data_IF_617554646017
#
_entry.id   IF_617554646017
#
_cell.length_a   1.000
_cell.length_b   1.000
_cell.length_c   1.000
_cell.angle_alpha   90.00
_cell.angle_beta   90.00
_cell.angle_gamma   90.00
#
_symmetry.space_group_name_H-M   'P 1'
#
loop_
_entity.id
_entity.type
_entity.pdbx_description
1 polymer ?
#
# COMPACT_ATOMS: atom_id res chain seq x y z
N UNK A 1 -24.98 -15.77 7.41
CA UNK A 1 -23.67 -14.92 7.80
C UNK A 1 -22.55 -14.89 6.23
N UNK A 2 -22.18 -13.44 6.09
CA UNK A 2 -21.14 -13.51 4.99
C UNK A 2 -19.80 -14.45 5.43
N UNK A 3 -18.71 -14.25 4.32
CA UNK A 3 -17.62 -15.29 3.93
C UNK A 3 -16.91 -14.23 4.37
N UNK A 4 -15.92 -14.79 5.52
CA UNK A 4 -14.15 -14.59 5.68
C UNK A 4 -13.47 -14.58 4.08
N UNK A 5 -13.19 -13.70 3.52
CA UNK A 5 -12.45 -13.48 2.64
C UNK A 5 -10.91 -12.69 2.34
N UNK A 6 -10.06 -13.58 2.35
CA UNK A 6 -9.03 -12.57 1.97
C UNK A 6 -8.87 -11.65 0.55
N UNK A 7 -8.27 -10.22 0.82
CA UNK A 7 -9.03 -9.36 0.03
C UNK A 7 -7.11 -8.90 -0.80
N UNK A 8 -5.73 -8.77 -0.08
CA UNK A 8 -4.69 -8.50 0.04
C UNK A 8 -3.72 -9.25 0.92
N UNK A 9 -2.99 -9.33 0.51
CA UNK A 9 -1.41 -9.40 1.43
C UNK A 9 -0.53 -7.94 1.41
N UNK A 10 0.41 -7.92 2.20
CA UNK A 10 1.49 -7.08 1.78
C UNK A 10 2.38 -7.04 2.79
N UNK A 11 4.02 -5.91 2.29
CA UNK A 11 4.75 -6.43 3.32
C UNK A 11 5.17 -4.67 3.80
N UNK A 12 5.21 -4.39 5.43
CA UNK A 12 5.55 -3.64 5.90
C UNK A 12 7.12 -2.78 5.59
N UNK A 13 7.02 -1.77 4.81
CA UNK A 13 8.81 -1.44 4.73
C UNK A 13 8.62 -0.78 6.10
N UNK A 14 9.53 -1.36 6.74
CA UNK A 14 10.12 -0.48 7.90
C UNK A 14 11.90 0.05 7.99
N UNK A 15 11.96 0.85 8.95
CA UNK A 15 12.75 2.31 9.08
C UNK A 15 13.04 2.77 10.30
N UNK A 16 13.84 3.61 10.07
CA UNK A 16 14.40 4.56 11.07
C UNK A 16 15.50 4.41 11.92
N UNK A 17 15.99 5.02 13.08
CA UNK A 17 17.18 4.00 13.60
C UNK A 17 16.77 3.11 14.30
N UNK A 18 15.56 2.60 14.73
CA UNK A 18 15.67 0.74 14.95
C UNK A 18 14.89 0.09 13.93
N UNK A 19 14.55 0.49 13.23
CA UNK A 19 14.06 -0.18 12.10
C UNK A 19 13.01 -1.03 12.12
N UNK A 20 12.30 0.22 13.34
CA UNK A 20 10.55 -0.33 13.38
C UNK A 20 9.60 0.96 13.50
N UNK A 21 10.32 1.77 12.62
CA UNK A 21 9.58 3.27 12.16
C UNK A 21 8.63 2.48 10.55
N UNK A 22 7.27 2.62 10.53
CA UNK A 22 6.74 2.11 9.35
C UNK A 22 6.68 3.07 8.72
N UNK A 23 6.87 2.46 7.60
CA UNK A 23 7.26 4.13 6.35
C UNK A 23 6.71 3.73 5.16
N UNK A 24 6.04 2.82 5.08
CA UNK A 24 5.05 2.22 3.81
C UNK A 24 4.48 1.03 4.02
N UNK A 25 4.08 0.60 3.04
CA UNK A 25 3.71 -1.46 2.46
C UNK A 25 3.82 -1.20 0.77
N UNK A 26 4.27 -2.47 0.42
CA UNK A 26 4.77 -2.94 -0.86
C UNK A 26 3.04 -3.80 -1.07
N UNK A 27 2.46 -3.88 -1.79
CA UNK A 27 1.16 -4.90 -2.52
C UNK A 27 1.68 -5.48 -4.13
N UNK A 28 1.30 -6.80 -4.47
CA UNK A 28 0.82 -7.58 -3.04
C UNK A 28 2.00 -7.83 -2.19
N UNK A 29 2.17 -8.72 -1.63
CA UNK A 29 3.49 -9.33 -0.78
C UNK A 29 4.15 -10.34 -1.62
N UNK A 30 5.46 -10.36 -0.94
CA UNK A 30 6.63 -11.34 -1.53
C UNK A 30 5.84 -12.92 -2.43
N UNK A 31 5.67 -12.97 -3.87
CA UNK A 31 5.56 -14.51 -4.17
C UNK A 31 6.05 -15.23 -3.12
N UNK A 32 7.39 -15.14 -2.60
CA UNK A 32 7.78 -16.42 -2.10
C UNK A 32 7.01 -17.33 -1.07
N UNK A 33 6.72 -16.17 -0.37
CA UNK A 33 5.88 -16.43 0.94
C UNK A 33 3.97 -15.49 0.93
N UNK A 34 3.70 -15.23 -0.18
CA UNK A 34 2.41 -14.49 0.23
C UNK A 34 1.09 -15.10 0.19
N UNK A 35 1.16 -16.85 -0.64
CA UNK A 35 0.31 -18.18 -0.35
C UNK A 35 0.15 -18.45 0.78
N UNK A 36 0.91 -18.77 1.91
CA UNK A 36 1.40 -19.33 2.63
C UNK A 36 0.77 -18.36 4.04
N UNK A 37 1.20 -16.96 3.94
CA UNK A 37 0.02 -16.31 4.84
C UNK A 37 -1.20 -16.09 4.73
N UNK A 38 -1.37 -16.00 3.51
CA UNK A 38 -3.07 -16.33 2.81
C UNK A 38 -3.67 -17.31 3.38
N UNK A 39 -3.32 -18.69 3.31
CA UNK A 39 -3.95 -19.51 4.00
C UNK A 39 -3.94 -19.42 5.58
N UNK A 40 -2.96 -19.14 6.01
CA UNK A 40 -2.90 -18.94 8.01
C UNK A 40 -3.82 -17.75 7.95
N UNK A 41 -4.04 -16.78 7.02
CA UNK A 41 -5.31 -15.78 7.42
C UNK A 41 -6.48 -15.97 7.29
N UNK A 42 -6.30 -17.16 6.29
CA UNK A 42 -7.79 -17.89 5.90
C UNK A 42 -8.30 -18.30 7.24
N UNK A 43 -7.60 -19.04 7.96
CA UNK A 43 -8.20 -20.15 8.96
C UNK A 43 -7.89 -19.32 10.29
N UNK A 44 -7.27 -18.03 10.24
CA UNK A 44 -7.89 -16.50 11.48
C UNK A 44 -8.94 -16.53 10.88
N UNK A 45 -9.36 -16.12 9.58
CA UNK A 45 -10.79 -15.46 9.46
C UNK A 45 -11.73 -16.45 9.52
N UNK A 46 -11.61 -17.69 9.33
CA UNK A 46 -12.87 -18.68 9.69
C UNK A 46 -13.13 -18.65 10.72
N UNK A 47 -12.16 -18.91 11.52
CA UNK A 47 -12.75 -18.92 13.27
C UNK A 47 -12.71 -17.44 13.83
N UNK A 48 -12.63 -16.12 13.42
CA UNK A 48 -13.25 -14.68 13.25
C UNK A 48 -14.57 -14.68 13.49
N UNK A 49 -14.68 -15.33 11.90
CA UNK A 49 -16.33 -15.51 11.44
C UNK A 49 -17.27 -16.63 12.52
N UNK A 50 -16.87 -17.61 12.58
CA UNK A 50 -17.56 -18.41 13.95
C UNK A 50 -17.74 -17.82 14.97
N UNK A 51 -17.06 -16.88 15.67
CA UNK A 51 -17.09 -15.87 16.75
C UNK A 51 -17.68 -14.74 16.52
N UNK A 52 -18.03 -14.47 15.10
CA UNK A 52 -19.23 -13.67 15.11
C UNK A 52 -18.29 -11.90 14.70
N UNK A 53 -17.02 -11.90 14.86
CA UNK A 53 -16.47 -10.98 14.15
C UNK A 53 -16.91 -10.39 12.98
N UNK A 54 -17.23 -8.89 12.80
CA UNK A 54 -18.26 -8.54 11.10
C UNK A 54 -16.84 -6.90 10.60
N UNK A 55 -16.69 -7.11 9.38
CA UNK A 55 -15.82 -5.93 8.81
C UNK A 55 -15.04 -6.21 8.57
N UNK A 56 -13.86 -5.60 8.42
CA UNK A 56 -12.47 -5.47 8.04
C UNK A 56 -11.05 -5.53 9.18
N UNK A 57 -10.67 -6.53 8.75
CA UNK A 57 -9.48 -6.81 9.89
C UNK A 57 -8.23 -6.98 9.26
N UNK A 58 -7.32 -7.23 9.93
CA UNK A 58 -5.17 -7.32 9.34
C UNK A 58 -5.06 -8.50 10.50
N UNK A 59 -4.39 -9.15 10.03
CA UNK A 59 -3.51 -9.93 10.73
C UNK A 59 -1.96 -9.85 10.32
N UNK A 60 -1.39 -9.89 11.52
CA UNK A 60 -0.02 -9.67 11.26
C UNK A 60 1.17 -10.37 11.43
N UNK A 61 2.06 -11.04 10.35
CA UNK A 61 2.87 -11.90 10.48
C UNK A 61 4.07 -11.44 10.66
N UNK A 62 5.68 -12.42 11.46
CA UNK A 62 6.80 -11.96 11.30
C UNK A 62 7.06 -13.22 10.19
N UNK A 63 7.35 -13.10 9.34
CA UNK A 63 8.48 -14.19 7.93
C UNK A 63 9.97 -14.14 8.25
N UNK A 64 10.15 -15.36 8.72
CA UNK A 64 11.80 -15.66 8.33
C UNK A 64 11.95 -16.49 7.59
N UNK A 65 13.21 -16.40 6.90
CA UNK A 65 13.84 -17.63 5.69
C UNK A 65 14.16 -18.69 6.60
N UNK A 66 13.98 -19.50 6.28
CA UNK A 66 14.29 -20.83 6.64
C UNK A 66 15.17 -21.75 6.06
N UNK A 67 16.60 -21.37 5.47
CA UNK A 67 16.67 -22.87 4.71
C UNK A 67 16.05 -22.59 3.15
N UNK A 68 15.19 -23.08 2.74
CA UNK A 68 14.76 -22.92 1.29
C UNK A 68 13.50 -22.71 1.44
N UNK A 69 12.61 -22.21 2.65
CA UNK A 69 11.58 -21.91 3.02
C UNK A 69 10.86 -20.64 4.19
N UNK A 70 10.16 -20.39 4.26
CA UNK A 70 9.61 -19.36 4.88
C UNK A 70 9.08 -19.95 6.44
N UNK A 71 9.43 -19.44 7.64
CA UNK A 71 8.62 -19.65 8.75
C UNK A 71 7.62 -18.26 9.19
N UNK A 72 6.12 -18.58 9.20
CA UNK A 72 5.69 -17.33 9.69
C UNK A 72 4.81 -17.45 11.42
N UNK A 73 5.32 -16.56 12.04
CA UNK A 73 4.82 -16.27 13.29
C UNK A 73 3.83 -15.11 13.09
N UNK A 74 2.25 -15.57 13.38
CA UNK A 74 1.54 -14.72 13.76
C UNK A 74 1.25 -13.27 14.87
N UNK A 75 1.52 -12.49 14.79
CA UNK A 75 1.67 -11.56 16.22
C UNK A 75 0.82 -10.88 16.47
N UNK A 76 -0.41 -10.44 15.65
CA UNK A 76 -1.35 -9.57 16.23
C UNK A 76 -2.30 -9.84 14.91
N UNK A 77 -3.84 -9.60 15.86
CA UNK A 77 -5.20 -9.35 14.64
C UNK A 77 -5.54 -7.60 15.30
N UNK A 78 -5.67 -7.32 13.99
CA UNK A 78 -6.17 -5.40 14.47
C UNK A 78 -7.61 -5.98 13.35
N UNK A 79 -8.44 -5.89 14.56
CA UNK A 79 -10.16 -6.46 14.20
C UNK A 79 -10.48 -4.36 13.99
N UNK A 80 -10.06 -3.62 12.57
CA UNK A 80 -10.37 -2.72 12.61
C UNK A 80 -9.89 -2.53 10.78
N UNK A 81 -10.49 -1.24 10.37
CA UNK A 81 -9.51 -1.07 9.10
C UNK A 81 -8.21 -0.66 9.44
N UNK A 82 -7.07 -1.12 8.68
CA UNK A 82 -5.86 -0.69 8.92
C UNK A 82 -5.03 0.51 8.12
N UNK A 83 -3.90 0.82 8.27
CA UNK A 83 -3.12 1.60 6.54
C UNK A 83 -3.37 0.95 5.28
N UNK A 84 -3.20 -0.34 5.05
CA UNK A 84 -3.32 -0.97 3.91
C UNK A 84 -4.56 -1.11 3.63
N UNK A 85 -5.58 -0.61 4.25
CA UNK A 85 -6.85 -0.37 3.71
C UNK A 85 -7.57 0.39 2.53
N UNK A 86 -6.66 1.63 2.89
CA UNK A 86 -7.74 2.89 2.74
C UNK A 86 -6.38 2.65 0.62
N UNK A 87 -5.35 2.04 1.11
CA UNK A 87 -4.58 1.89 -0.85
C UNK A 87 -4.89 1.06 -1.20
N UNK A 88 -5.48 -0.14 -0.84
CA UNK A 88 -6.32 -1.13 -1.29
C UNK A 88 -7.74 -1.31 -1.98
N UNK A 89 -8.18 0.08 -1.45
CA UNK A 89 -9.58 0.65 -1.87
C UNK A 89 -9.94 1.31 -3.14
N UNK A 90 -8.39 2.45 -2.93
CA UNK A 90 -8.18 3.32 -4.07
C UNK A 90 -7.68 2.29 -5.25
N UNK A 91 -6.72 1.25 -5.05
CA UNK A 91 -6.45 0.73 -6.24
C UNK A 91 -7.93 0.36 -6.78
N UNK A 92 -8.39 -0.36 -6.21
CA UNK A 92 -10.06 -0.37 -6.64
C UNK A 92 -11.05 0.02 -7.26
N UNK A 93 -10.97 1.46 -6.57
CA UNK A 93 -11.57 2.40 -7.02
C UNK A 93 -11.03 2.61 -8.69
N UNK A 94 -9.86 2.69 -8.95
CA UNK A 94 -9.42 3.60 -10.03
C UNK A 94 -9.08 2.27 -11.22
N UNK A 95 -9.03 1.44 -10.76
CA UNK A 95 -8.66 0.52 -11.80
C UNK A 95 -10.18 -0.88 -12.03
N UNK A 96 -11.25 -0.92 -11.76
CA UNK A 96 -12.38 -1.92 -11.46
C UNK A 96 -11.60 -3.45 -11.23
N UNK A 97 -10.41 -3.54 -10.88
CA UNK A 97 -9.76 -4.87 -10.67
C UNK A 97 -10.05 -6.10 -9.63
N UNK A 98 -9.43 -7.04 -9.34
CA UNK A 98 -10.14 -7.68 -8.21
C UNK A 98 -8.38 -8.49 -7.83
N UNK A 99 -8.27 -8.78 -6.42
CA UNK A 99 -7.28 -9.63 -6.28
C UNK A 99 -7.57 -11.04 -6.10
N UNK A 100 -6.93 -12.00 -6.85
CA UNK A 100 -6.86 -13.59 -7.19
C UNK A 100 -6.03 -13.79 -6.11
N UNK A 101 -6.74 -14.27 -5.00
CA UNK A 101 -5.99 -14.68 -3.75
C UNK A 101 -5.43 -16.46 -4.06
N UNK A 102 -5.77 -17.23 -4.53
CA UNK A 102 -4.67 -18.35 -5.24
C UNK A 102 -3.94 -18.31 -6.61
N UNK A 103 -3.70 -16.69 -6.70
CA UNK A 103 -2.40 -16.52 -7.46
C UNK A 103 -1.44 -15.57 -6.68
N UNK A 104 -2.07 -15.01 -5.62
CA UNK A 104 -1.57 -14.04 -4.85
C UNK A 104 -1.62 -12.27 -5.71
N UNK A 105 -2.05 -11.98 -6.92
CA UNK A 105 -2.05 -11.20 -7.71
C UNK A 105 -3.38 -10.54 -7.56
N UNK A 106 -3.02 -9.00 -8.00
CA UNK A 106 -4.02 -8.09 -8.37
C UNK A 106 -4.48 -7.81 -9.58
N UNK A 107 -5.54 -7.93 -10.49
CA UNK A 107 -5.33 -7.75 -11.87
C UNK A 107 -6.74 -6.94 -12.16
N UNK A 108 -6.51 -5.71 -13.22
CA UNK A 108 -7.22 -5.19 -14.47
C UNK A 108 -8.41 -6.04 -14.40
N UNK A 109 -9.65 -5.86 -14.96
CA UNK A 109 -10.37 -6.15 -15.85
C UNK A 109 -9.75 -6.82 -16.92
N UNK A 110 -8.52 -6.07 -17.33
CA UNK A 110 -8.20 -6.68 -18.81
C UNK A 110 -6.94 -7.60 -18.48
N UNK A 111 -6.85 -7.92 -17.50
CA UNK A 111 -5.84 -9.21 -17.14
C UNK A 111 -4.43 -8.36 -17.06
N UNK A 112 -4.24 -7.10 -16.35
CA UNK A 112 -2.93 -6.49 -16.47
C UNK A 112 -2.87 -6.75 -14.79
N UNK A 113 -1.37 -7.04 -14.45
CA UNK A 113 -0.86 -7.06 -12.72
C UNK A 113 -0.70 -5.67 -12.33
N UNK A 114 -1.42 -5.17 -10.97
CA UNK A 114 -1.40 -3.77 -10.73
C UNK A 114 -0.73 -4.11 -8.98
N UNK A 115 0.60 -3.12 -9.17
CA UNK A 115 1.21 -3.54 -7.73
C UNK A 115 1.21 -1.74 -7.30
N UNK A 116 1.42 -1.72 -5.80
CA UNK A 116 1.69 -0.29 -5.30
C UNK A 116 2.66 -0.45 -4.31
N UNK A 117 3.66 0.90 -4.29
CA UNK A 117 4.21 1.06 -3.28
C UNK A 117 3.18 2.56 -2.38
N UNK A 118 2.90 2.18 -0.89
CA UNK A 118 1.95 3.23 -0.35
C UNK A 118 2.65 3.37 0.63
N UNK A 119 2.18 4.70 1.16
CA UNK A 119 2.96 5.26 1.94
C UNK A 119 2.45 6.82 3.09
N UNK A 120 2.01 6.82 4.09
CA UNK A 120 1.40 7.85 5.09
C UNK A 120 2.12 8.55 5.51
N UNK A 121 3.55 8.50 5.54
CA UNK A 121 4.79 8.84 5.91
C UNK A 121 5.70 9.46 5.38
N UNK A 122 5.62 10.06 3.79
CA UNK A 122 6.54 10.88 3.43
C UNK A 122 6.14 12.21 4.13
N UNK A 123 7.25 12.79 4.52
CA UNK A 123 7.36 13.89 5.33
C UNK A 123 8.31 14.61 5.41
N UNK A 124 8.66 16.14 5.06
CA UNK A 124 9.74 16.55 5.54
C UNK A 124 9.67 18.03 5.70
N UNK A 125 9.89 18.70 7.32
CA UNK A 125 10.16 19.83 6.99
C UNK A 125 10.17 20.96 5.92
N UNK A 126 10.72 20.62 4.64
CA UNK A 126 10.97 21.16 3.55
C UNK A 126 9.55 21.45 2.39
N UNK A 127 8.68 20.85 2.87
CA UNK A 127 7.45 20.98 2.25
C UNK A 127 6.55 21.67 2.87
N UNK A 128 6.71 22.14 4.34
CA UNK A 128 6.14 22.85 5.07
C UNK A 128 5.41 24.31 4.03
N UNK A 129 4.46 24.80 3.93
CA UNK A 129 3.65 26.01 3.08
C UNK A 129 3.42 25.76 2.04
N UNK A 130 3.98 24.35 1.04
CA UNK A 130 3.08 24.13 -0.12
C UNK A 130 1.58 23.97 0.48
N UNK A 131 1.02 24.30 -1.02
CA UNK A 131 -0.51 24.15 -0.88
C UNK A 131 -0.99 23.21 -1.70
N UNK A 132 -2.61 22.59 -1.30
CA UNK A 132 -3.03 21.07 -1.81
C UNK A 132 -3.29 21.54 -3.41
N UNK A 133 -3.35 23.18 -3.45
CA UNK A 133 -2.99 23.49 -5.34
C UNK A 133 -1.80 23.71 -5.67
N UNK A 134 -1.00 23.87 -4.77
CA UNK A 134 0.90 23.64 -5.76
C UNK A 134 0.83 22.12 -6.06
N UNK A 135 0.32 20.80 -5.18
CA UNK A 135 0.69 20.01 -5.04
C UNK A 135 0.01 19.28 -6.38
N UNK A 136 -1.20 19.68 -6.80
CA UNK A 136 -2.00 19.40 -8.32
C UNK A 136 -0.59 19.92 -9.41
N UNK A 137 -0.50 21.10 -9.36
CA UNK A 137 0.21 21.64 -10.22
C UNK A 137 1.46 20.88 -10.63
N UNK A 138 2.10 20.83 -9.30
CA UNK A 138 3.52 19.75 -9.31
C UNK A 138 3.25 18.21 -9.82
N UNK A 139 2.18 17.46 -9.60
CA UNK A 139 1.88 16.78 -9.96
C UNK A 139 1.45 16.37 -11.76
N UNK A 140 0.57 17.12 -11.91
CA UNK A 140 0.65 17.72 -13.61
C UNK A 140 1.74 18.01 -14.09
N UNK A 141 2.30 18.86 -13.58
CA UNK A 141 3.73 19.60 -14.60
C UNK A 141 4.89 17.95 -14.70
N UNK A 142 4.87 17.37 -13.51
CA UNK A 142 5.99 16.21 -13.78
C UNK A 142 5.36 15.52 -14.26
N UNK A 143 3.76 14.73 -14.75
CA UNK A 143 3.30 13.68 -15.37
C UNK A 143 3.40 12.97 -13.90
N UNK A 144 3.36 13.02 -12.51
CA UNK A 144 3.09 12.14 -11.45
C UNK A 144 1.73 11.50 -10.86
N UNK A 145 1.03 12.39 -11.36
CA UNK A 145 -0.58 11.98 -11.23
C UNK A 145 -1.04 10.77 -12.23
N UNK A 146 -2.06 10.10 -11.23
CA UNK A 146 -2.49 8.54 -11.79
C UNK A 146 -3.26 9.18 -13.24
N UNK A 147 -3.03 8.19 -14.27
CA UNK A 147 -3.31 8.41 -15.40
C UNK A 147 -4.35 6.84 -15.74
N UNK A 148 -5.60 7.43 -16.27
CA UNK A 148 -6.28 6.38 -16.12
C UNK A 148 -6.61 5.54 -17.81
N UNK A 149 -5.34 5.79 -18.44
CA UNK A 149 -5.07 4.74 -19.74
C UNK A 149 -4.65 3.79 -19.16
N UNK A 150 -3.22 4.34 -18.77
CA UNK A 150 -2.25 3.72 -18.45
C UNK A 150 -2.47 2.63 -17.38
N UNK A 151 -3.51 3.01 -16.16
CA UNK A 151 -3.86 2.55 -15.01
C UNK A 151 -2.65 2.35 -13.69
N UNK A 152 -1.42 3.70 -14.52
CA UNK A 152 -0.89 3.84 -13.48
C UNK A 152 -0.15 5.25 -12.85
N UNK A 153 0.66 5.42 -12.25
CA UNK A 153 0.99 6.73 -11.44
C UNK A 153 0.79 7.15 -9.96
N UNK A 154 0.60 8.26 -9.33
CA UNK A 154 0.82 8.57 -8.24
C UNK A 154 -0.55 9.17 -7.58
N UNK A 155 -1.56 9.00 -6.39
CA UNK A 155 -2.43 9.08 -5.68
C UNK A 155 -2.35 10.13 -4.80
N UNK A 156 -2.46 10.94 -4.29
CA UNK A 156 -2.27 11.82 -2.86
C UNK A 156 -2.88 11.85 -2.19
N UNK A 157 -2.86 11.56 -1.09
CA UNK A 157 -3.70 11.40 0.15
C UNK A 157 -3.65 11.85 1.32
N UNK A 158 -4.28 12.73 2.64
CA UNK A 158 -4.12 13.46 3.43
C UNK A 158 -3.27 14.93 3.05
N UNK A 159 -4.21 15.53 2.02
CA UNK A 159 -3.54 16.36 1.17
C UNK A 159 -3.75 18.22 2.35
N UNK A 160 -4.47 17.64 2.66
CA UNK A 160 -4.80 18.79 4.40
C UNK A 160 -3.44 19.13 5.15
N UNK A 161 -2.93 17.63 5.22
CA UNK A 161 -1.79 17.81 6.46
C UNK A 161 -0.49 18.60 5.59
N UNK A 162 -0.48 18.47 4.75
CA UNK A 162 1.11 19.24 4.15
C UNK A 162 0.93 20.65 3.86
N UNK A 163 1.04 21.57 3.69
CA UNK A 163 0.74 23.04 4.08
C UNK A 163 1.39 23.20 5.36
N UNK A 164 0.96 22.56 6.46
CA UNK A 164 1.24 22.64 7.93
C UNK A 164 2.32 21.76 8.47
N UNK A 165 2.16 20.80 8.44
CA UNK A 165 2.71 19.69 8.69
C UNK A 165 4.28 18.99 7.91
N UNK A 166 4.28 19.58 6.57
CA UNK A 166 5.15 19.34 5.29
C UNK A 166 5.05 17.52 5.07
N UNK A 167 3.93 17.08 5.39
CA UNK A 167 2.96 15.64 5.14
C UNK A 167 2.08 15.66 4.35
N UNK A 168 2.19 14.35 3.25
CA UNK A 168 1.70 13.58 2.15
C UNK A 168 1.00 12.38 2.34
N UNK A 169 0.62 11.64 2.20
CA UNK A 169 0.41 10.38 1.95
C UNK A 169 0.27 10.25 0.16
N UNK A 170 1.20 8.94 -0.12
CA UNK A 170 1.13 8.30 -1.22
C UNK A 170 0.56 6.91 -1.52
N UNK A 171 -0.31 6.77 -2.65
CA UNK A 171 -0.06 5.18 -3.08
C UNK A 171 -0.07 5.64 -4.92
N UNK A 172 1.21 4.84 -4.95
CA UNK A 172 2.07 4.75 -6.36
C UNK A 172 2.17 3.45 -6.93
N UNK A 173 1.09 3.85 -7.45
CA UNK A 173 0.56 2.53 -8.56
C UNK A 173 1.53 2.19 -9.73
N UNK A 174 1.66 0.73 -9.82
CA UNK A 174 2.37 0.23 -11.40
C UNK A 174 2.58 -1.30 -11.94
N UNK A 175 3.28 -1.26 -13.02
CA UNK A 175 2.41 -2.56 -13.42
C UNK A 175 3.59 -3.45 -13.05
N UNK A 176 4.22 -3.38 -12.01
CA UNK A 176 5.52 -3.96 -11.21
C UNK A 176 5.64 -3.29 -9.51
N UNK A 177 6.40 -4.33 -9.14
CA UNK A 177 6.99 -3.43 -7.50
C UNK A 177 7.95 -2.79 -8.07
N UNK A 178 9.17 -2.94 -8.93
CA UNK A 178 9.85 -1.81 -9.22
C UNK A 178 9.34 -0.17 -9.69
N UNK A 179 8.27 -0.67 -10.57
CA UNK A 179 7.58 0.60 -10.94
C UNK A 179 7.09 1.81 -10.09
N UNK A 180 6.42 0.96 -9.17
CA UNK A 180 5.51 0.94 -8.04
C UNK A 180 6.81 2.31 -7.07
N UNK A 181 7.25 1.03 -6.79
CA UNK A 181 8.78 2.19 -5.95
C UNK A 181 9.27 3.31 -7.04
N UNK A 182 9.60 3.31 -8.02
CA UNK A 182 10.12 4.41 -8.88
C UNK A 182 9.35 5.48 -9.12
N UNK A 183 7.84 5.14 -8.84
CA UNK A 183 6.90 6.26 -8.68
C UNK A 183 7.09 7.43 -7.77
N UNK A 184 7.58 6.18 -6.22
CA UNK A 184 7.47 7.05 -4.88
C UNK A 184 8.65 7.83 -5.22
N UNK A 185 9.93 7.53 -5.73
CA UNK A 185 10.96 7.74 -5.36
C UNK A 185 11.08 9.23 -6.08
N UNK A 186 10.26 9.14 -7.32
CA UNK A 186 10.31 10.27 -8.18
C UNK A 186 9.70 11.36 -7.48
N UNK A 187 8.34 10.92 -6.55
CA UNK A 187 7.32 11.98 -6.53
C UNK A 187 8.68 12.61 -5.12
N UNK A 188 9.26 11.81 -4.24
CA UNK A 188 9.55 12.48 -3.40
C UNK A 188 10.68 13.57 -4.44
N UNK A 189 11.21 12.83 -5.30
CA UNK A 189 12.66 13.75 -5.90
C UNK A 189 12.36 14.96 -6.39
N UNK A 190 10.66 14.86 -6.97
CA UNK A 190 10.04 16.39 -7.29
C UNK A 190 9.86 16.83 -6.21
N UNK A 191 9.12 16.32 -5.39
CA UNK A 191 8.87 17.51 -3.84
C UNK A 191 10.00 17.97 -3.35
N UNK A 192 10.75 17.16 -3.39
CA UNK A 192 12.07 17.80 -2.65
C UNK A 192 12.79 19.14 -3.38
N UNK A 193 12.53 18.94 -4.96
CA UNK A 193 13.07 19.81 -5.58
C UNK A 193 11.96 21.09 -5.70
N UNK A 194 10.83 20.67 -6.22
CA UNK A 194 9.71 22.30 -6.28
C UNK A 194 9.88 22.70 -5.31
N UNK A 195 9.74 22.04 -3.17
CA UNK A 195 9.56 22.81 -1.94
C UNK A 195 10.77 23.97 -2.23
N UNK A 196 11.71 23.82 -2.52
CA UNK A 196 13.04 24.91 -2.28
C UNK A 196 12.51 25.92 -3.26
N UNK A 197 12.18 26.44 -4.23
CA UNK A 197 12.00 27.21 -5.00
C UNK A 197 11.02 28.21 -4.54
#
# INVERSE_FOLDING_TARGET
LGDATVVSTHDQVLGGPSGQIFLGSTFPADAEYSRDIKEAGQRVGQVLKERGALGRFAIDFISVRRGQGWEHAAIEINLRKGGTTHPYLILRFLTDGTYDAEDGLYCTPTAKPCYYYASDNLQSPVYKGLTPDDLVDIAVDNGLHFDGASQQGVVFHLIGALSQYGKVGTVCIGDSHERAQQYYRDTCAVLDREAKK
#
